data_IF_212872288820
#
_entry.id   IF_212872288820
#
_cell.length_a   1.000
_cell.length_b   1.000
_cell.length_c   1.000
_cell.angle_alpha   90.00
_cell.angle_beta   90.00
_cell.angle_gamma   90.00
#
_symmetry.space_group_name_H-M   'P 1'
#
loop_
_entity.id
_entity.type
_entity.pdbx_description
1 polymer ?
#
# COMPACT_ATOMS: atom_id res chain seq x y z
N UNK A 1 -2.36 7.58 6.54
CA UNK A 1 -3.13 8.26 5.75
C UNK A 1 -3.56 9.54 5.27
N UNK A 2 -3.93 10.87 6.93
CA UNK A 2 -4.16 12.10 6.51
C UNK A 2 -3.04 12.60 5.48
N UNK A 3 -1.88 12.56 6.10
CA UNK A 3 -0.78 13.16 5.21
C UNK A 3 -0.50 13.12 4.25
N UNK A 4 -0.94 11.92 3.47
CA UNK A 4 -1.01 11.54 2.20
C UNK A 4 -2.47 12.54 1.18
N UNK A 5 -3.52 12.33 2.27
CA UNK A 5 -4.39 13.12 1.53
C UNK A 5 -4.44 15.15 1.64
N UNK A 6 -3.74 15.14 2.64
CA UNK A 6 -3.19 17.09 3.36
C UNK A 6 -2.25 16.54 1.88
N UNK A 7 -1.22 16.31 1.45
CA UNK A 7 -0.55 16.25 0.08
C UNK A 7 -0.77 16.17 -0.96
N UNK A 8 -2.36 15.72 -1.51
CA UNK A 8 -2.84 15.65 -2.62
C UNK A 8 -3.12 14.63 -3.20
N UNK A 9 -2.82 13.18 -2.53
CA UNK A 9 -2.58 12.23 -3.02
C UNK A 9 -4.42 11.68 -2.82
N UNK A 10 -4.80 10.64 -4.55
CA UNK A 10 -5.96 10.54 -4.02
C UNK A 10 -5.75 8.86 -3.04
N UNK A 11 -6.34 9.20 -2.09
CA UNK A 11 -6.34 7.60 -0.93
C UNK A 11 -7.20 6.89 -1.06
N UNK A 12 -7.28 5.69 -1.17
CA UNK A 12 -7.89 4.53 -0.89
C UNK A 12 -8.00 3.53 0.49
N UNK A 13 -8.63 3.52 1.42
CA UNK A 13 -8.38 2.56 2.80
C UNK A 13 -8.61 1.07 2.06
N UNK A 14 -8.08 0.84 2.47
CA UNK A 14 -8.70 -1.49 2.13
C UNK A 14 -7.83 -1.84 3.37
N UNK A 15 -9.41 -2.49 3.95
CA UNK A 15 -9.57 -3.17 5.29
C UNK A 15 -11.15 -3.91 5.26
N UNK A 16 -10.60 -5.34 4.67
CA UNK A 16 -11.69 -6.18 4.81
C UNK A 16 -12.28 -6.03 5.52
N UNK A 17 -12.24 -5.94 7.30
CA UNK A 17 -12.89 -5.46 8.22
C UNK A 17 -13.86 -3.92 8.33
N UNK A 18 -13.66 -3.42 7.47
CA UNK A 18 -14.26 -1.88 7.28
C UNK A 18 -14.58 -1.39 6.10
N UNK A 19 -15.16 -2.86 5.37
CA UNK A 19 -15.18 -2.89 3.71
C UNK A 19 -17.01 -2.25 3.60
N UNK A 20 -16.62 -1.19 3.22
CA UNK A 20 -18.10 0.05 2.73
C UNK A 20 -18.23 0.75 4.18
N UNK A 21 -17.11 1.15 4.73
CA UNK A 21 -17.16 2.02 6.00
C UNK A 21 -16.67 3.54 5.21
N UNK A 22 -16.32 4.35 5.61
CA UNK A 22 -16.21 5.67 5.85
C UNK A 22 -14.89 5.95 6.40
N UNK A 23 -13.45 5.75 5.89
CA UNK A 23 -12.30 6.37 6.79
C UNK A 23 -11.94 7.56 6.55
N UNK A 24 -11.92 8.68 7.59
CA UNK A 24 -11.55 9.99 7.16
C UNK A 24 -12.21 10.53 5.64
N UNK A 25 -13.37 9.76 5.47
CA UNK A 25 -14.34 10.37 4.27
C UNK A 25 -13.70 9.84 3.05
N UNK A 26 -13.37 8.67 2.76
CA UNK A 26 -12.91 8.18 1.73
C UNK A 26 -13.47 6.36 2.25
N UNK A 27 -14.15 5.91 1.11
CA UNK A 27 -15.00 4.78 1.49
C UNK A 27 -13.51 3.57 1.23
N UNK A 28 -13.87 2.43 2.29
CA UNK A 28 -13.06 1.65 2.67
C UNK A 28 -13.10 0.28 1.58
N UNK A 29 -12.30 -0.23 0.56
CA UNK A 29 -12.38 -1.36 0.28
C UNK A 29 -11.84 -2.60 1.11
N UNK A 30 -12.45 -3.94 0.76
CA UNK A 30 -12.31 -5.06 1.12
C UNK A 30 -10.83 -5.35 0.65
N UNK A 31 -10.09 -5.09 -0.91
CA UNK A 31 -9.34 -5.42 -1.05
C UNK A 31 -8.78 -4.54 -2.77
N UNK A 32 -7.37 -4.60 -3.04
CA UNK A 32 -6.93 -3.81 -3.96
C UNK A 32 -7.91 -3.89 -5.52
N UNK A 33 -8.27 -5.06 -5.30
CA UNK A 33 -9.26 -5.25 -6.64
C UNK A 33 -10.49 -4.85 -6.82
N UNK A 34 -11.15 -4.42 -5.96
CA UNK A 34 -12.36 -4.05 -5.76
C UNK A 34 -12.05 -2.50 -5.85
N UNK A 35 -11.15 -1.89 -6.01
CA UNK A 35 -10.78 -0.27 -6.70
C UNK A 35 -10.91 -0.39 -7.99
N UNK A 36 -11.70 0.40 -8.74
CA UNK A 36 -12.11 0.62 -10.54
C UNK A 36 -11.23 1.67 -10.61
N UNK A 37 -9.80 1.62 -10.25
CA UNK A 37 -9.01 2.78 -10.49
C UNK A 37 -7.67 2.48 -10.55
N UNK A 38 -7.27 3.22 -11.35
CA UNK A 38 -5.30 2.59 -11.26
C UNK A 38 -4.82 3.17 -10.07
N UNK A 39 -4.22 1.90 -9.32
CA UNK A 39 -2.93 2.63 -8.26
C UNK A 39 -1.64 2.15 -8.65
N UNK A 40 -1.25 3.79 -8.05
CA UNK A 40 0.63 4.13 -8.65
C UNK A 40 1.02 3.36 -7.09
N UNK A 41 0.54 3.21 -5.72
CA UNK A 41 1.32 3.00 -4.88
C UNK A 41 0.47 2.17 -4.28
N UNK A 42 1.02 0.97 -3.59
CA UNK A 42 0.61 0.00 -2.35
C UNK A 42 1.07 0.65 -1.00
N UNK A 43 0.88 1.32 0.07
CA UNK A 43 0.78 1.91 1.03
C UNK A 43 0.71 0.17 2.72
N UNK A 44 1.41 -0.55 2.88
CA UNK A 44 1.31 -1.25 4.12
C UNK A 44 1.44 -0.91 5.50
N UNK A 45 0.06 -1.21 6.40
CA UNK A 45 0.58 -1.17 7.69
C UNK A 45 0.18 -2.45 8.51
N UNK A 46 0.19 -3.62 7.49
CA UNK A 46 0.31 -5.05 8.13
C UNK A 46 1.45 -5.72 8.65
N UNK A 47 0.93 -6.37 9.01
CA UNK A 47 3.01 -7.61 10.02
C UNK A 47 3.07 -8.47 8.89
N UNK A 48 4.09 -8.88 9.06
CA UNK A 48 4.95 -9.32 7.99
C UNK A 48 4.70 -11.12 7.15
N UNK A 49 3.18 -11.48 8.03
CA UNK A 49 2.52 -12.59 6.77
C UNK A 49 1.75 -12.18 5.96
N UNK A 50 1.20 -11.07 5.65
CA UNK A 50 0.12 -10.45 4.77
C UNK A 50 0.98 -9.98 3.88
N UNK A 51 2.56 -9.50 3.71
CA UNK A 51 3.35 -9.50 2.76
C UNK A 51 3.15 -9.87 1.67
N UNK A 52 3.39 -11.13 1.78
CA UNK A 52 3.62 -11.76 0.12
C UNK A 52 2.16 -12.19 -0.23
N UNK A 53 0.80 -12.19 0.44
CA UNK A 53 -0.32 -11.80 -0.18
C UNK A 53 -0.30 -10.21 -1.09
N UNK A 54 -0.15 -9.21 0.23
CA UNK A 54 -0.15 -8.08 -0.69
C UNK A 54 0.49 -7.92 -1.69
N UNK A 55 1.82 -8.59 -1.84
CA UNK A 55 2.62 -8.09 -3.23
C UNK A 55 2.29 -9.24 -4.15
N UNK A 56 1.10 -9.88 -4.16
CA UNK A 56 0.52 -10.96 -5.50
C UNK A 56 -0.56 -9.94 -5.77
N UNK A 57 -1.31 -9.25 -4.66
CA UNK A 57 -2.38 -8.58 -4.95
C UNK A 57 -1.90 -6.77 -5.53
N UNK A 58 -0.66 -6.58 -5.49
CA UNK A 58 0.09 -5.39 -5.97
C UNK A 58 0.07 -5.85 -7.09
N UNK A 59 0.87 -6.83 -7.52
CA UNK A 59 1.31 -6.83 -8.84
C UNK A 59 0.24 -7.44 -9.71
N UNK A 60 -1.27 -7.75 -9.47
CA UNK A 60 -2.60 -8.31 -9.93
C UNK A 60 -2.79 -6.66 -10.74
N UNK A 61 -2.83 -5.94 -9.56
CA UNK A 61 -3.59 -4.67 -10.05
C UNK A 61 -2.61 -3.44 -10.11
N UNK A 62 -1.61 -4.14 -10.99
CA UNK A 62 -0.55 -3.61 -12.17
C UNK A 62 -0.17 -2.09 -10.96
N UNK A 63 -0.18 -2.24 -9.90
CA UNK A 63 0.99 -1.04 -8.68
C UNK A 63 1.84 -1.04 -9.40
N UNK A 64 2.79 0.01 -9.14
CA UNK A 64 4.41 0.80 -9.61
C UNK A 64 5.17 0.36 -8.71
N UNK A 65 4.36 0.74 -7.18
CA UNK A 65 5.10 0.80 -5.55
C UNK A 65 4.64 0.35 -4.61
N UNK A 66 5.61 -0.66 -4.40
CA UNK A 66 4.78 -1.50 -3.14
C UNK A 66 6.08 -0.46 -1.51
N UNK A 67 5.17 -0.61 -1.09
CA UNK A 67 5.79 0.69 0.32
C UNK A 67 5.45 -0.28 1.37
N UNK A 68 6.51 -0.12 2.28
CA UNK A 68 6.58 -0.88 4.04
C UNK A 68 7.04 0.39 4.79
N UNK A 69 6.13 0.84 5.93
CA UNK A 69 6.23 1.79 7.03
C UNK A 69 7.85 1.26 7.52
N UNK A 70 8.13 1.86 8.53
CA UNK A 70 9.09 1.69 9.22
C UNK A 70 8.74 0.85 10.08
N UNK A 71 9.78 -0.14 10.27
CA UNK A 71 10.34 -1.03 10.94
C UNK A 71 10.12 -2.41 10.07
N UNK A 72 9.46 -2.63 9.45
CA UNK A 72 9.30 -3.57 8.39
C UNK A 72 9.93 -3.96 7.38
N UNK A 73 10.76 -4.60 7.18
CA UNK A 73 11.98 -5.71 6.37
C UNK A 73 11.76 -7.05 6.01
N UNK A 74 11.71 -7.14 4.79
CA UNK A 74 11.52 -8.42 4.16
C UNK A 74 12.31 -8.25 2.49
N UNK A 75 13.48 -8.97 3.36
CA UNK A 75 14.46 -9.49 2.10
C UNK A 75 13.84 -10.47 1.31
N UNK A 76 12.98 -10.93 1.38
CA UNK A 76 12.64 -12.30 0.44
C UNK A 76 11.66 -11.44 -0.35
N UNK A 77 10.80 -10.92 0.33
CA UNK A 77 9.40 -10.51 -0.62
C UNK A 77 10.18 -8.92 -1.09
N UNK A 78 10.93 -8.75 -0.56
CA UNK A 78 11.40 -7.86 -1.89
C UNK A 78 12.23 -7.82 -3.13
N UNK A 79 13.13 -8.80 -2.89
CA UNK A 79 13.35 -9.85 -4.11
C UNK A 79 12.33 -10.23 -4.86
N UNK A 80 11.21 -10.73 -4.77
CA UNK A 80 10.05 -11.34 -5.32
C UNK A 80 9.27 -9.84 -5.87
N UNK A 81 9.22 -9.14 -5.30
CA UNK A 81 8.48 -8.18 -5.64
C UNK A 81 9.07 -6.75 -7.22
N UNK A 82 10.78 -7.39 -6.80
CA UNK A 82 11.41 -7.11 -7.64
C UNK A 82 11.29 -7.67 -8.87
N UNK A 83 11.57 -8.73 -8.84
CA UNK A 83 11.69 -9.68 -9.72
C UNK A 83 10.12 -9.71 -10.63
N UNK A 84 9.43 -8.94 -10.19
CA UNK A 84 7.55 -8.81 -11.03
C UNK A 84 7.29 -7.39 -11.42
N UNK A 85 8.58 -6.88 -10.97
CA UNK A 85 8.46 -5.37 -12.11
C UNK A 85 8.12 -4.07 -10.70
N UNK A 86 7.58 -4.48 -9.45
CA UNK A 86 7.54 -3.58 -8.60
C UNK A 86 8.92 -2.85 -8.08
N UNK A 87 8.64 -1.42 -7.78
CA UNK A 87 9.25 -0.53 -7.30
C UNK A 87 9.08 -0.90 -5.59
N UNK A 88 10.00 -1.28 -4.59
CA UNK A 88 9.88 -2.06 -3.65
C UNK A 88 10.70 -1.08 -2.94
N UNK A 89 9.99 -0.16 -2.33
CA UNK A 89 10.15 0.79 -0.59
C UNK A 89 10.28 0.07 0.47
N UNK A 90 11.36 0.31 1.56
CA UNK A 90 10.92 -0.29 2.56
C UNK A 90 11.43 -0.10 3.77
N UNK A 91 10.75 0.52 4.75
CA UNK A 91 11.41 0.63 6.24
C UNK A 91 11.62 2.23 6.00
N UNK A 92 10.41 3.19 5.17
CA UNK A 92 10.36 4.51 5.23
C UNK A 92 8.87 4.78 5.51
N UNK A 93 8.52 5.83 5.96
CA UNK A 93 7.43 6.33 6.27
C UNK A 93 7.57 7.74 5.21
N UNK A 94 6.03 7.47 4.10
CA UNK A 94 5.92 8.53 3.42
C UNK A 94 5.17 10.12 3.89
N UNK A 95 5.34 9.68 5.14
CA UNK A 95 4.60 11.19 5.73
C UNK A 95 6.10 11.94 6.01
N UNK A 96 7.01 11.19 6.88
CA UNK A 96 8.35 11.65 6.89
C UNK A 96 9.01 12.51 5.81
N UNK A 97 9.19 11.65 4.83
CA UNK A 97 9.98 12.25 3.43
C UNK A 97 9.21 12.89 2.35
N UNK A 98 7.68 13.26 2.92
CA UNK A 98 7.13 14.29 2.49
C UNK A 98 7.18 15.82 3.07
N UNK A 99 7.61 15.32 4.97
CA UNK A 99 7.56 16.63 6.07
C UNK A 99 8.84 17.42 6.02
N UNK A 100 9.52 16.65 5.35
CA UNK A 100 11.16 16.96 5.52
C UNK A 100 11.49 17.48 4.39
#
# INVERSE_FOLDING_TARGET
MEALIKFGFEVFPVNPNYAGERILGKECYPNLKAINKKIDMVDIFRTKDFFFSLTKEAIEVKAEILWTQEGIFMKKQQIFGRSAGLIVVMDKCPKKILED
#
